data_IF_772578404292
#
_entry.id   IF_772578404292
#
_cell.length_a   1.000
_cell.length_b   1.000
_cell.length_c   1.000
_cell.angle_alpha   90.00
_cell.angle_beta   90.00
_cell.angle_gamma   90.00
#
_symmetry.space_group_name_H-M   'P 1'
#
loop_
_entity.id
_entity.type
_entity.pdbx_description
1 polymer ?
#
# COMPACT_ATOMS: atom_id res chain seq x y z
N UNK A 1 -13.88 -7.60 -6.87
CA UNK A 1 -14.89 -8.07 -6.52
C UNK A 1 -14.84 -7.24 -4.93
N UNK A 2 -13.92 -7.94 -4.12
CA UNK A 2 -13.91 -7.63 -2.75
C UNK A 2 -13.47 -6.34 -2.73
N UNK A 3 -12.61 -5.79 -3.26
CA UNK A 3 -12.08 -4.43 -3.20
C UNK A 3 -13.62 -3.46 -3.33
N UNK A 4 -14.39 -3.97 -4.10
CA UNK A 4 -15.47 -2.95 -4.66
C UNK A 4 -16.34 -3.10 -3.20
N UNK A 5 -16.23 -3.45 -2.62
CA UNK A 5 -16.91 -4.40 -1.48
C UNK A 5 -16.17 -3.18 -0.29
N UNK A 6 -15.19 -2.80 0.06
CA UNK A 6 -14.32 -2.15 0.58
C UNK A 6 -15.15 -0.50 0.21
N UNK A 7 -15.27 -0.46 -0.63
CA UNK A 7 -15.51 1.06 -1.55
C UNK A 7 -16.63 1.37 -0.58
N UNK A 8 -17.46 0.51 -0.57
CA UNK A 8 -19.24 0.82 -0.18
C UNK A 8 -19.04 0.47 1.32
N UNK A 9 -18.05 0.06 1.58
CA UNK A 9 -18.60 -0.63 3.47
C UNK A 9 -17.81 0.67 4.24
N UNK A 10 -16.65 1.06 3.97
CA UNK A 10 -15.74 2.00 4.63
C UNK A 10 -16.75 3.58 4.88
N UNK A 11 -17.39 4.05 4.17
CA UNK A 11 -18.29 4.72 3.97
C UNK A 11 -19.24 4.79 5.30
N UNK A 12 -19.65 3.78 4.95
CA UNK A 12 -20.95 3.16 5.91
C UNK A 12 -20.87 3.53 7.33
N UNK A 13 -19.55 2.39 7.28
CA UNK A 13 -19.24 2.13 8.78
C UNK A 13 -18.30 3.78 9.33
N UNK A 14 -18.26 4.60 8.44
CA UNK A 14 -17.64 5.49 8.82
C UNK A 14 -18.96 6.38 9.71
N UNK A 15 -20.12 6.08 9.27
CA UNK A 15 -21.04 6.63 9.48
C UNK A 15 -21.85 6.41 10.93
N UNK A 16 -21.03 4.89 11.23
CA UNK A 16 -21.93 4.49 12.50
C UNK A 16 -20.89 5.05 13.58
N UNK A 17 -20.34 5.71 13.03
CA UNK A 17 -19.16 6.60 13.99
C UNK A 17 -19.24 7.51 14.79
N UNK A 18 -20.20 8.10 14.16
CA UNK A 18 -20.97 9.34 14.77
C UNK A 18 -20.89 10.60 13.35
N UNK A 19 -20.04 10.63 12.39
CA UNK A 19 -20.08 11.56 11.08
C UNK A 19 -20.89 11.95 10.52
N UNK A 20 -21.61 13.03 10.03
CA UNK A 20 -22.27 13.02 9.41
C UNK A 20 -21.85 12.21 7.69
N UNK A 21 -22.97 12.08 7.17
CA UNK A 21 -22.99 11.58 5.72
C UNK A 21 -21.70 12.00 5.19
N UNK A 22 -22.52 13.48 4.93
CA UNK A 22 -21.07 14.13 3.99
C UNK A 22 -20.13 14.19 4.09
N UNK A 23 -19.42 14.43 5.62
CA UNK A 23 -18.38 14.30 6.12
C UNK A 23 -17.44 12.89 6.45
N UNK A 24 -17.99 11.94 6.24
CA UNK A 24 -17.51 10.47 6.14
C UNK A 24 -17.07 10.32 4.46
N UNK A 25 -17.92 11.16 3.88
CA UNK A 25 -17.40 10.79 1.99
C UNK A 25 -16.51 11.58 1.38
N UNK A 26 -16.39 13.16 2.39
CA UNK A 26 -15.33 13.80 2.40
C UNK A 26 -13.91 13.27 2.65
N UNK A 27 -13.96 12.77 3.63
CA UNK A 27 -12.63 12.10 4.27
C UNK A 27 -12.37 11.00 3.50
N UNK A 28 -13.43 10.33 2.97
CA UNK A 28 -12.96 9.26 2.05
C UNK A 28 -12.26 9.66 0.97
N UNK A 29 -13.14 10.42 0.58
CA UNK A 29 -12.71 11.42 -0.75
C UNK A 29 -11.43 11.70 -1.27
N UNK A 30 -10.93 12.88 0.22
CA UNK A 30 -9.24 13.49 0.09
C UNK A 30 -8.39 12.18 0.66
N UNK A 31 -8.86 10.83 0.91
CA UNK A 31 -8.11 9.54 1.35
C UNK A 31 -7.53 8.93 0.01
N UNK A 32 -9.02 8.36 -0.79
CA UNK A 32 -8.86 7.87 -2.08
C UNK A 32 -8.30 8.43 -3.38
N UNK A 33 -8.44 9.76 -3.48
CA UNK A 33 -8.73 10.98 -4.38
C UNK A 33 -7.63 11.84 -4.35
N UNK A 34 -6.71 11.95 -3.38
CA UNK A 34 -5.38 13.05 -2.84
C UNK A 34 -4.27 12.19 -2.43
N UNK A 35 -4.57 12.18 -0.96
CA UNK A 35 -3.60 10.79 -0.75
C UNK A 35 -2.99 9.91 -1.41
N UNK A 36 -3.59 8.67 -1.34
CA UNK A 36 -3.19 7.23 -2.05
C UNK A 36 -2.30 7.62 -3.77
N UNK A 37 -3.24 8.49 -4.22
CA UNK A 37 -2.40 8.28 -5.84
C UNK A 37 -1.30 8.61 -5.42
N UNK A 38 -1.28 10.21 -4.23
CA UNK A 38 0.83 10.09 -4.41
C UNK A 38 1.79 9.67 -3.88
N UNK A 39 1.28 9.20 -2.45
CA UNK A 39 1.74 7.57 -2.21
C UNK A 39 2.05 6.97 -3.06
N UNK A 40 1.23 6.64 -4.17
CA UNK A 40 1.35 5.29 -4.95
C UNK A 40 2.22 6.07 -5.71
N UNK A 41 2.50 7.19 -6.63
CA UNK A 41 3.49 7.58 -7.51
C UNK A 41 4.50 7.17 -7.59
N UNK A 42 5.49 7.32 -6.17
CA UNK A 42 7.13 6.58 -6.17
C UNK A 42 6.98 5.24 -6.76
N UNK A 43 5.96 4.32 -6.58
CA UNK A 43 5.89 3.08 -6.55
C UNK A 43 6.06 2.25 -7.54
N UNK A 44 5.27 3.55 -8.51
CA UNK A 44 5.81 3.58 -10.44
C UNK A 44 7.67 2.65 -10.73
N UNK A 45 8.22 3.28 -10.05
CA UNK A 45 9.41 2.98 -9.80
C UNK A 45 9.58 1.41 -9.38
N UNK A 46 9.33 1.28 -8.57
CA UNK A 46 9.03 -0.27 -7.85
C UNK A 46 8.72 -1.51 -8.89
N UNK A 47 7.28 -0.71 -9.00
CA UNK A 47 6.78 -1.60 -10.43
C UNK A 47 7.61 -2.11 -11.56
N UNK A 48 8.46 -0.93 -12.05
CA UNK A 48 8.85 -1.49 -13.52
C UNK A 48 10.00 -2.19 -12.78
N UNK A 49 10.97 -2.13 -11.93
CA UNK A 49 11.78 -2.59 -11.40
C UNK A 49 11.30 -4.60 -11.00
N UNK A 50 9.98 -3.85 -10.14
CA UNK A 50 9.19 -5.79 -10.50
C UNK A 50 8.65 -6.63 -11.18
N UNK A 51 8.42 -5.39 -12.19
CA UNK A 51 8.09 -6.27 -13.91
C UNK A 51 9.55 -6.61 -14.30
N UNK A 52 10.59 -6.65 -14.23
CA UNK A 52 11.68 -6.74 -14.81
C UNK A 52 12.44 -8.07 -14.16
N UNK A 53 12.23 -7.95 -12.65
CA UNK A 53 12.27 -8.81 -11.93
C UNK A 53 11.97 -10.33 -12.16
N UNK A 54 10.45 -10.60 -12.53
CA UNK A 54 9.61 -11.59 -12.63
C UNK A 54 10.96 -12.65 -13.72
N UNK A 55 10.51 -12.14 -14.58
CA UNK A 55 11.46 -13.16 -15.83
C UNK A 55 13.12 -13.19 -15.78
N UNK A 56 13.52 -11.64 -15.29
CA UNK A 56 14.93 -12.60 -14.68
C UNK A 56 14.65 -13.86 -13.52
N UNK A 57 14.35 -13.61 -12.70
CA UNK A 57 14.45 -14.75 -11.73
C UNK A 57 14.24 -15.84 -12.22
N UNK A 58 12.63 -16.30 -13.21
CA UNK A 58 12.47 -17.54 -14.09
C UNK A 58 13.61 -17.97 -14.67
N UNK A 59 14.53 -16.90 -15.24
CA UNK A 59 15.52 -17.62 -15.91
C UNK A 59 16.29 -18.03 -15.48
N UNK A 60 16.93 -17.50 -14.60
CA UNK A 60 18.12 -17.87 -13.15
C UNK A 60 17.07 -19.55 -12.22
N UNK A 61 16.23 -19.44 -12.21
CA UNK A 61 15.02 -20.64 -11.93
C UNK A 61 16.02 -21.56 -12.94
N UNK A 62 15.26 -21.61 -13.93
CA UNK A 62 15.75 -22.10 -14.95
C UNK A 62 17.18 -22.79 -15.24
N UNK A 63 18.17 -22.17 -14.76
CA UNK A 63 19.30 -22.65 -15.55
C UNK A 63 20.01 -23.22 -14.00
N UNK A 64 19.22 -23.17 -12.85
CA UNK A 64 19.42 -23.94 -11.11
C UNK A 64 20.72 -22.80 -10.83
N UNK A 65 20.83 -21.39 -11.21
CA UNK A 65 21.66 -20.76 -10.47
C UNK A 65 21.14 -20.10 -9.18
N UNK A 66 21.23 -20.68 -8.19
CA UNK A 66 20.50 -20.53 -6.95
C UNK A 66 21.43 -19.44 -6.14
N UNK A 67 22.20 -19.21 -6.16
CA UNK A 67 23.33 -18.21 -5.33
C UNK A 67 23.40 -16.85 -6.33
N UNK A 68 22.98 -16.92 -7.43
CA UNK A 68 22.49 -15.66 -8.14
C UNK A 68 20.89 -15.22 -7.90
N UNK A 69 19.91 -15.81 -7.97
CA UNK A 69 18.87 -16.06 -7.61
C UNK A 69 18.73 -14.94 -5.87
N UNK A 70 19.74 -15.59 -4.99
CA UNK A 70 19.53 -14.42 -3.95
C UNK A 70 20.31 -13.70 -3.65
N UNK A 71 21.08 -13.34 -4.46
CA UNK A 71 22.36 -11.87 -5.02
C UNK A 71 21.33 -11.08 -5.30
N UNK A 72 20.34 -11.49 -6.42
CA UNK A 72 19.26 -10.60 -6.98
C UNK A 72 17.94 -10.09 -6.15
N UNK A 73 17.47 -11.10 -5.71
CA UNK A 73 16.80 -10.85 -4.13
C UNK A 73 16.80 -10.02 -3.16
N UNK A 74 17.79 -10.12 -2.55
CA UNK A 74 18.98 -9.25 -1.28
C UNK A 74 19.04 -8.32 -2.17
N UNK A 75 19.29 -8.12 -3.44
CA UNK A 75 20.22 -6.15 -3.64
C UNK A 75 18.86 -5.78 -4.30
N UNK A 76 17.62 -6.20 -4.66
CA UNK A 76 16.47 -5.88 -5.03
C UNK A 76 15.64 -5.33 -3.99
N UNK A 77 15.18 -5.83 -2.95
CA UNK A 77 14.65 -5.76 -1.58
C UNK A 77 15.81 -4.73 -0.75
N UNK A 78 17.28 -4.62 -0.65
CA UNK A 78 17.55 -3.93 -0.21
C UNK A 78 17.49 -2.03 -0.95
N UNK A 79 17.19 -1.95 -2.57
CA UNK A 79 16.90 -1.06 -3.17
C UNK A 79 15.58 -0.68 -2.46
N UNK A 80 14.30 -1.57 -2.97
CA UNK A 80 13.34 -1.37 -2.45
C UNK A 80 12.90 -0.77 -1.00
N UNK A 81 13.90 -1.22 -0.03
CA UNK A 81 13.63 -0.92 1.00
C UNK A 81 14.01 0.71 1.39
N UNK A 82 15.80 1.29 1.11
CA UNK A 82 16.35 2.62 0.54
C UNK A 82 15.12 3.42 0.07
N UNK A 83 14.34 3.07 -1.12
CA UNK A 83 13.75 4.11 -1.72
C UNK A 83 12.38 3.58 -0.78
N UNK A 84 11.60 3.15 0.12
CA UNK A 84 10.13 3.35 0.53
C UNK A 84 10.80 3.83 1.50
N UNK A 85 12.00 3.74 2.62
CA UNK A 85 11.89 4.67 3.44
C UNK A 85 12.27 6.20 3.58
N UNK A 86 12.92 6.42 2.01
CA UNK A 86 13.43 7.44 1.86
C UNK A 86 12.19 8.12 0.98
N UNK A 87 10.81 7.37 0.87
CA UNK A 87 9.93 8.24 0.50
C UNK A 87 9.01 8.51 1.96
N UNK A 88 9.18 7.88 3.10
CA UNK A 88 8.27 7.78 4.19
C UNK A 88 8.67 8.79 4.44
N UNK A 89 10.52 9.11 4.98
CA UNK A 89 10.57 10.28 5.46
C UNK A 89 10.31 11.66 4.56
N UNK A 90 10.45 11.83 3.31
CA UNK A 90 9.91 12.69 2.41
C UNK A 90 8.23 12.87 2.50
N UNK A 91 7.53 12.43 2.74
CA UNK A 91 5.92 12.18 2.76
C UNK A 91 5.56 12.90 4.19
N UNK A 92 6.39 12.03 5.37
CA UNK A 92 6.19 12.56 6.58
C UNK A 92 6.80 14.17 6.71
N UNK A 93 7.89 14.35 6.19
CA UNK A 93 8.33 15.73 6.47
C UNK A 93 7.45 16.80 5.83
N UNK A 94 7.43 16.52 4.26
CA UNK A 94 6.62 17.84 2.98
C UNK A 94 4.92 16.87 3.22
N UNK A 95 4.71 16.20 3.86
CA UNK A 95 3.00 16.05 4.00
C UNK A 95 2.31 17.25 3.84
N UNK A 96 2.65 17.77 5.48
CA UNK A 96 1.49 19.06 5.32
C UNK A 96 1.55 19.86 3.99
N UNK A 97 3.07 20.16 4.07
CA UNK A 97 3.15 21.11 2.35
C UNK A 97 2.46 20.48 1.25
N UNK A 98 2.71 19.36 1.20
CA UNK A 98 1.83 18.62 -0.12
C UNK A 98 0.84 19.07 0.21
N UNK A 99 0.11 18.59 0.98
CA UNK A 99 -1.86 19.08 0.81
C UNK A 99 -2.44 19.67 0.86
N UNK A 100 -1.17 20.67 1.58
CA UNK A 100 -1.78 22.60 1.52
C UNK A 100 -1.34 23.35 0.15
N UNK A 101 -0.27 22.70 -0.72
CA UNK A 101 0.03 23.44 -2.11
C UNK A 101 -0.40 22.30 -3.03
N UNK A 102 -0.81 21.47 -2.90
CA UNK A 102 -1.08 20.65 -4.32
C UNK A 102 -2.71 20.67 -4.57
N UNK A 103 -3.11 20.32 -3.02
CA UNK A 103 -4.94 20.02 -2.99
C UNK A 103 -5.38 21.05 -1.91
N UNK A 104 -4.93 22.28 -1.70
CA UNK A 104 -5.20 23.60 -0.87
C UNK A 104 -6.34 22.53 0.26
N UNK A 105 -5.99 21.53 0.92
CA UNK A 105 -6.57 21.18 2.14
C UNK A 105 -5.57 20.57 2.71
N UNK A 106 -5.90 21.15 4.34
CA UNK A 106 -5.01 20.43 5.56
C UNK A 106 -5.10 18.87 5.58
N UNK A 107 -6.82 18.47 5.65
CA UNK A 107 -6.81 17.34 6.11
C UNK A 107 -5.66 16.15 5.28
N UNK A 108 -5.45 16.53 4.13
CA UNK A 108 -5.21 15.86 2.85
C UNK A 108 -3.72 16.20 2.92
N UNK A 109 -2.79 16.50 3.93
CA UNK A 109 -1.47 17.28 4.21
C UNK A 109 -1.32 15.71 5.56
N UNK A 110 -2.45 15.81 6.24
CA UNK A 110 -2.20 14.85 7.83
C UNK A 110 -2.70 13.20 7.25
N UNK A 111 -3.56 12.77 6.27
CA UNK A 111 -3.45 11.47 5.94
C UNK A 111 -2.05 11.23 5.20
N UNK A 112 -1.42 11.98 4.10
CA UNK A 112 0.00 11.90 3.18
C UNK A 112 1.04 11.86 4.46
N UNK A 113 0.70 12.32 5.60
CA UNK A 113 1.48 11.93 6.89
C UNK A 113 1.41 10.95 7.45
N UNK A 114 0.14 10.40 7.89
CA UNK A 114 -0.52 9.46 8.45
C UNK A 114 0.12 8.10 7.45
N UNK A 115 -0.02 8.11 6.29
CA UNK A 115 0.34 7.44 4.97
C UNK A 115 1.54 7.07 5.01
N UNK A 116 2.50 7.86 5.29
CA UNK A 116 3.80 7.99 4.87
C UNK A 116 4.28 6.87 5.36
N UNK A 117 4.42 5.95 6.94
CA UNK A 117 4.71 5.00 7.18
C UNK A 117 4.32 3.65 6.36
N UNK A 118 3.22 3.53 5.76
CA UNK A 118 2.66 2.47 4.70
C UNK A 118 3.57 2.68 3.77
N UNK A 119 4.25 3.51 3.47
CA UNK A 119 5.59 3.03 1.94
C UNK A 119 6.28 2.18 2.14
N UNK A 120 6.84 2.09 2.94
CA UNK A 120 8.51 1.18 2.66
C UNK A 120 7.34 -0.54 2.49
N UNK A 121 6.42 -0.65 3.56
CA UNK A 121 5.68 -1.90 2.96
C UNK A 121 4.90 -2.08 1.60
N UNK A 122 4.37 -1.24 1.27
CA UNK A 122 3.85 -1.34 -0.26
C UNK A 122 4.86 -1.17 -1.03
N UNK A 123 5.88 -0.78 -0.84
CA UNK A 123 6.78 -1.19 -1.72
C UNK A 123 7.39 -2.12 -1.79
N UNK A 124 7.80 -2.88 -1.01
CA UNK A 124 8.04 -4.54 -0.26
C UNK A 124 6.91 -5.36 -1.00
N UNK A 125 6.19 -4.95 -0.39
CA UNK A 125 4.94 -5.91 -0.89
C UNK A 125 4.70 -6.36 -2.63
N UNK A 126 4.77 -4.80 -3.33
CA UNK A 126 5.55 -5.09 -4.82
C UNK A 126 6.02 -6.49 -5.33
N UNK A 127 7.32 -5.77 -4.66
CA UNK A 127 8.50 -6.54 -4.85
C UNK A 127 8.63 -8.35 -4.53
N UNK A 128 8.27 -8.33 -3.25
CA UNK A 128 7.68 -9.72 -2.76
C UNK A 128 7.25 -10.40 -3.73
N UNK A 129 6.18 -10.17 -3.87
CA UNK A 129 4.86 -10.84 -5.38
C UNK A 129 5.44 -11.06 -6.61
N UNK A 130 6.22 -9.90 -7.13
CA UNK A 130 7.20 -10.13 -8.53
C UNK A 130 8.06 -11.18 -8.28
N UNK A 131 8.80 -11.26 -7.04
CA UNK A 131 10.09 -12.52 -6.32
C UNK A 131 9.35 -14.18 -6.68
N UNK A 132 8.06 -14.27 -5.38
CA UNK A 132 7.29 -14.91 -5.43
C UNK A 132 6.46 -15.93 -6.96
N UNK A 133 5.92 -15.01 -7.72
CA UNK A 133 5.91 -14.71 -9.04
C UNK A 133 7.01 -15.57 -9.95
N UNK A 134 7.76 -14.94 -10.10
CA UNK A 134 9.12 -15.43 -10.72
C UNK A 134 10.10 -16.63 -10.24
N UNK A 135 9.92 -16.92 -9.48
CA UNK A 135 10.07 -18.46 -8.45
C UNK A 135 8.83 -19.74 -8.61
N UNK A 136 8.01 -19.15 -9.76
CA UNK A 136 6.97 -20.41 -9.81
C UNK A 136 5.59 -20.19 -8.93
N UNK A 137 6.21 -19.45 -7.79
CA UNK A 137 4.97 -20.18 -6.49
C UNK A 137 3.73 -19.10 -6.46
N UNK A 138 3.31 -18.47 -7.55
CA UNK A 138 2.13 -18.05 -7.86
C UNK A 138 0.88 -18.46 -6.97
N UNK A 139 1.07 -20.09 -6.44
CA UNK A 139 -0.30 -20.20 -5.64
C UNK A 139 -0.11 -20.14 -4.19
N UNK A 140 1.24 -19.65 -3.86
CA UNK A 140 1.04 -19.15 -1.90
C UNK A 140 1.19 -17.56 -2.41
N UNK A 141 1.73 -16.77 -3.30
CA UNK A 141 1.36 -15.36 -3.70
C UNK A 141 -0.42 -15.32 -3.37
N UNK A 142 -1.63 -15.83 -4.42
CA UNK A 142 -3.25 -16.02 -4.08
C UNK A 142 -3.37 -16.41 -3.09
N UNK A 143 -2.92 -17.07 -2.26
CA UNK A 143 -3.04 -17.29 -0.70
C UNK A 143 -2.46 -16.18 0.21
N UNK A 144 -1.39 -15.97 0.00
CA UNK A 144 -0.92 -14.39 0.69
C UNK A 144 -2.06 -13.29 0.80
N UNK A 145 -2.23 -13.61 -0.46
CA UNK A 145 -3.19 -11.98 -1.23
C UNK A 145 -4.64 -12.20 -0.86
N UNK A 146 -5.17 -13.43 -0.32
CA UNK A 146 -6.41 -13.78 0.01
C UNK A 146 -6.76 -13.90 1.56
N UNK A 147 -5.46 -14.22 1.96
CA UNK A 147 -5.76 -14.19 3.41
C UNK A 147 -5.64 -12.24 3.82
N UNK A 148 -4.18 -11.69 3.43
CA UNK A 148 -4.53 -9.77 3.53
C UNK A 148 -5.84 -9.20 3.41
N UNK A 149 -6.46 -10.37 2.34
CA UNK A 149 -8.13 -9.62 1.76
C UNK A 149 -8.97 -9.72 3.28
N UNK A 150 -8.85 -10.90 3.25
CA UNK A 150 -9.73 -11.57 4.61
C UNK A 150 -9.88 -11.01 5.99
N UNK A 151 -8.41 -10.68 6.35
CA UNK A 151 -7.18 -9.72 7.32
C UNK A 151 -7.99 -8.42 7.28
N UNK A 152 -8.09 -8.22 6.13
CA UNK A 152 -8.25 -6.40 5.96
C UNK A 152 -10.04 -6.07 6.19
N UNK A 153 -10.94 -7.28 5.41
CA UNK A 153 -12.21 -6.74 5.30
C UNK A 153 -12.85 -7.12 6.67
N UNK A 154 -12.03 -7.94 7.84
CA UNK A 154 -12.58 -8.54 9.23
C UNK A 154 -12.45 -7.26 9.94
N UNK A 155 -11.38 -6.54 9.49
CA UNK A 155 -10.53 -5.34 10.38
C UNK A 155 -11.53 -3.81 10.05
N UNK A 156 -11.60 -3.80 9.01
CA UNK A 156 -13.02 -3.11 8.56
C UNK A 156 -14.29 -3.01 9.19
N UNK A 157 -14.82 -4.31 9.22
CA UNK A 157 -15.96 -4.69 9.72
C UNK A 157 -16.24 -4.61 11.44
N UNK A 158 -15.01 -4.74 12.15
CA UNK A 158 -14.63 -5.10 13.41
C UNK A 158 -14.70 -3.67 14.54
N UNK A 159 -12.90 -3.25 13.52
CA UNK A 159 -12.67 -2.29 14.37
C UNK A 159 -13.25 -0.62 14.26
N UNK A 160 -13.40 -0.43 12.11
CA UNK A 160 -13.54 0.56 12.26
C UNK A 160 -15.26 1.03 13.67
N UNK A 161 -16.02 0.59 13.64
CA UNK A 161 -17.18 0.98 14.21
C UNK A 161 -16.89 0.91 15.78
N UNK A 162 -15.87 0.64 16.16
CA UNK A 162 -15.46 0.68 17.78
C UNK A 162 -14.80 1.84 18.17
N UNK A 163 -13.59 2.46 17.23
CA UNK A 163 -12.87 3.08 17.52
C UNK A 163 -13.13 4.34 16.19
N UNK A 164 -14.19 4.58 15.18
CA UNK A 164 -14.13 5.83 14.56
C UNK A 164 -12.91 6.10 13.69
N UNK A 165 -13.34 7.42 13.14
CA UNK A 165 -11.78 7.70 12.23
C UNK A 165 -10.73 6.97 12.87
N UNK A 166 -10.24 6.44 13.96
CA UNK A 166 -8.51 6.38 14.43
C UNK A 166 -8.39 5.10 14.73
N UNK A 167 -9.78 4.35 13.96
CA UNK A 167 -9.41 2.72 13.71
C UNK A 167 -9.08 2.50 12.57
N UNK A 168 -9.55 3.65 11.50
CA UNK A 168 -9.28 3.33 9.94
C UNK A 168 -7.50 3.71 9.82
N UNK A 169 -7.09 4.87 10.44
CA UNK A 169 -5.55 4.98 9.99
C UNK A 169 -4.43 3.73 10.69
N UNK A 170 -5.19 2.87 11.64
CA UNK A 170 -4.78 2.01 11.81
C UNK A 170 -4.60 0.17 11.39
N UNK A 171 -5.33 0.17 10.55
CA UNK A 171 -5.47 -1.04 9.59
C UNK A 171 -5.20 -0.97 8.43
#
# INVERSE_FOLDING_TARGET
VLAGIEVLLIPDRLRLSGLSRSGSLEIYGIFTGMALPLILFPSTLTNSVSVMLLPSIAELQALGCQKRIHYVIRRTLGCCTVLGTGCMFLFFIMGQFLGTFLFHNTTAGICIQALSFVCPFLYLNTTLTSILNGLGKSGLCLLYSSISICIRVAFVLLVIPLLGIRGYFCG
#
